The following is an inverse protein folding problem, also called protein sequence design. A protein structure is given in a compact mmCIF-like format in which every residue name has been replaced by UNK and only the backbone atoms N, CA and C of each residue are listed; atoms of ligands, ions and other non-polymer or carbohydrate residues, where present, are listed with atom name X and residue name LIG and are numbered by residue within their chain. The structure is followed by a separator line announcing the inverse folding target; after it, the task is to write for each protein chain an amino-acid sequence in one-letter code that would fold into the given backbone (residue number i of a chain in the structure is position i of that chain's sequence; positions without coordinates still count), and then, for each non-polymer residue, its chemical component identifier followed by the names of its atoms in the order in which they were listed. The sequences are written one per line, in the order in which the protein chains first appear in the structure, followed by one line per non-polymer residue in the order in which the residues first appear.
data_IF_860279551294
#
_entry.id   IF_860279551294
#
_cell.length_a   1.000
_cell.length_b   1.000
_cell.length_c   1.000
_cell.angle_alpha   90.00
_cell.angle_beta   90.00
_cell.angle_gamma   90.00
#
_symmetry.space_group_name_H-M   'P 1'
#
loop_
_entity.id
_entity.type
_entity.pdbx_description
1 polymer ?
#
# COMPACT_ATOMS: atom_id res chain seq x y z
N UNK A 1 -10.25 19.40 -22.02
CA UNK A 1 -10.50 18.64 -21.28
C UNK A 1 -9.61 18.21 -20.38
N UNK A 2 -10.30 18.70 -19.38
CA UNK A 2 -9.86 17.99 -17.82
C UNK A 2 -9.91 16.88 -17.40
N UNK A 3 -8.50 16.21 -17.21
CA UNK A 3 -9.16 14.65 -16.71
C UNK A 3 -9.16 14.57 -15.35
N UNK A 4 -9.37 14.04 -14.43
CA UNK A 4 -9.73 13.64 -13.45
C UNK A 4 -9.23 12.55 -12.78
N UNK A 5 -7.75 12.26 -11.68
CA UNK A 5 -7.56 10.87 -11.55
C UNK A 5 -8.24 10.63 -10.06
N UNK A 6 -8.98 9.47 -10.07
CA UNK A 6 -9.31 9.30 -8.25
C UNK A 6 -8.10 8.15 -7.64
N UNK A 7 -7.56 8.28 -6.55
CA UNK A 7 -6.42 7.37 -5.87
C UNK A 7 -6.54 7.63 -4.93
N UNK A 8 -6.62 6.20 -4.32
CA UNK A 8 -7.06 5.77 -2.87
C UNK A 8 -5.82 4.80 -1.86
N UNK A 9 -5.19 5.66 -1.03
CA UNK A 9 -3.92 5.04 -0.20
C UNK A 9 -5.17 3.48 0.39
N UNK A 10 -4.76 2.84 0.48
CA UNK A 10 -5.34 1.57 1.11
C UNK A 10 -3.89 0.87 1.90
N UNK A 11 -4.13 0.84 3.25
CA UNK A 11 -3.10 0.40 4.17
C UNK A 11 -3.46 -0.12 5.13
N UNK A 12 -2.63 -0.61 6.22
CA UNK A 12 -2.86 -1.16 7.42
C UNK A 12 -2.18 0.11 8.19
N UNK A 13 -3.33 0.48 9.37
CA UNK A 13 -2.96 2.04 9.85
C UNK A 13 -2.20 1.35 11.29
N UNK A 14 -0.89 1.96 11.12
CA UNK A 14 0.32 1.44 12.43
C UNK A 14 -0.41 1.53 13.63
N UNK A 15 -0.83 2.79 13.99
CA UNK A 15 -1.31 2.91 15.61
C UNK A 15 -2.48 1.76 16.12
N UNK A 16 -3.08 0.98 15.12
CA UNK A 16 -3.46 -0.14 15.75
C UNK A 16 -2.76 -1.50 16.08
N UNK A 17 -1.85 -1.60 14.95
CA UNK A 17 -0.51 -2.28 15.48
C UNK A 17 0.18 -1.72 16.85
N UNK A 18 0.83 -0.50 16.98
CA UNK A 18 1.35 0.13 18.32
C UNK A 18 0.18 -0.41 19.75
N UNK A 19 -1.59 -0.36 19.18
CA UNK A 19 -2.23 -0.81 20.28
C UNK A 19 -2.48 -2.26 20.68
N UNK A 20 -1.62 -3.40 19.66
CA UNK A 20 -1.41 -4.85 20.26
C UNK A 20 -2.62 -5.60 19.96
N UNK A 21 -3.07 -4.80 18.45
CA UNK A 21 -4.91 -5.34 18.21
C UNK A 21 -4.61 -6.53 17.55
N UNK A 22 -5.21 -7.71 17.23
CA UNK A 22 -5.39 -8.53 16.26
C UNK A 22 -5.54 -8.33 14.99
N UNK A 23 -4.91 -9.25 14.07
CA UNK A 23 -4.80 -8.50 12.30
C UNK A 23 -6.16 -8.47 11.80
N UNK A 24 -7.63 -9.05 12.58
CA UNK A 24 -8.87 -9.10 11.52
C UNK A 24 -9.16 -7.72 12.27
N UNK A 25 -9.01 -7.37 13.71
CA UNK A 25 -9.54 -6.48 14.46
C UNK A 25 -8.43 -4.59 13.55
N UNK A 26 -6.84 -5.10 13.18
CA UNK A 26 -6.73 -4.32 12.48
C UNK A 26 -7.19 -3.87 11.01
N UNK A 27 -6.76 -4.76 10.07
CA UNK A 27 -7.78 -4.99 9.01
C UNK A 27 -9.29 -4.17 8.95
N UNK A 28 -9.94 -4.73 9.39
CA UNK A 28 -11.45 -4.04 9.99
C UNK A 28 -11.45 -2.69 9.92
N UNK A 29 -10.61 -2.45 11.15
CA UNK A 29 -10.52 -0.74 11.43
C UNK A 29 -9.86 0.25 10.51
N UNK A 30 -8.58 -0.41 9.62
CA UNK A 30 -8.17 0.23 8.42
C UNK A 30 -8.90 0.58 7.15
N UNK A 31 -9.20 -0.83 7.11
CA UNK A 31 -9.90 -0.97 5.53
C UNK A 31 -11.31 -0.83 5.46
N UNK A 32 -12.37 -0.92 6.97
CA UNK A 32 -13.59 -0.66 6.81
C UNK A 32 -14.38 0.13 7.93
N UNK A 33 -13.91 1.13 8.07
CA UNK A 33 -13.69 2.28 8.92
C UNK A 33 -15.27 2.51 8.98
N UNK A 34 -15.88 2.13 10.34
CA UNK A 34 -17.47 3.16 10.09
C UNK A 34 -18.49 2.59 8.83
N UNK A 35 -18.05 1.13 8.39
CA UNK A 35 -19.02 1.22 6.93
C UNK A 35 -18.84 2.04 5.93
N UNK A 36 -17.74 2.67 5.97
CA UNK A 36 -17.19 3.66 4.72
C UNK A 36 -16.13 3.36 4.40
N UNK A 37 -15.40 2.21 3.99
CA UNK A 37 -14.13 1.83 3.68
C UNK A 37 -14.18 0.88 2.17
N UNK A 38 -13.14 0.22 1.90
CA UNK A 38 -13.51 -0.54 0.78
C UNK A 38 -13.93 -0.39 0.11
N UNK A 39 -15.52 -1.77 0.56
CA UNK A 39 -16.38 -2.05 0.47
C UNK A 39 -17.71 -1.06 0.07
N UNK A 40 -17.77 -0.18 0.68
CA UNK A 40 -18.54 1.49 0.30
C UNK A 40 -17.98 2.03 -0.46
N UNK A 41 -16.53 2.10 -0.81
CA UNK A 41 -15.91 2.70 -2.02
C UNK A 41 -16.12 2.20 -3.33
N UNK A 42 -16.01 0.81 -3.46
CA UNK A 42 -16.05 0.23 -4.45
C UNK A 42 -17.73 0.28 -5.04
N UNK A 43 -18.89 -0.23 -3.84
CA UNK A 43 -20.02 0.22 -4.27
C UNK A 43 -20.15 1.72 -4.98
N UNK A 44 -19.72 2.94 -4.21
CA UNK A 44 -19.83 3.92 -4.56
C UNK A 44 -19.14 4.41 -6.41
N UNK A 45 -17.76 3.76 -6.42
CA UNK A 45 -17.75 3.73 -7.82
C UNK A 45 -18.30 2.98 -8.64
N UNK A 46 -18.54 1.85 -8.58
CA UNK A 46 -19.86 0.98 -9.63
C UNK A 46 -21.16 1.50 -9.86
N UNK A 47 -21.76 2.51 -8.83
CA UNK A 47 -22.98 3.37 -8.93
C UNK A 47 -22.76 4.69 -9.52
N UNK A 48 -21.43 5.16 -9.48
CA UNK A 48 -21.53 6.04 -10.64
C UNK A 48 -20.81 6.36 -11.87
N UNK A 49 -20.19 4.93 -12.01
CA UNK A 49 -19.58 4.32 -13.39
C UNK A 49 -18.70 4.88 -13.13
N UNK A 50 -17.26 5.07 -12.60
CA UNK A 50 -16.00 5.57 -11.94
C UNK A 50 -14.95 4.84 -11.69
N UNK A 51 -13.98 5.02 -12.36
CA UNK A 51 -12.62 4.04 -12.11
C UNK A 51 -11.97 4.59 -11.26
N UNK A 52 -11.40 4.19 -10.29
CA UNK A 52 -10.16 4.82 -9.57
C UNK A 52 -8.56 3.83 -9.33
N UNK A 53 -7.56 4.35 -9.07
CA UNK A 53 -6.37 3.19 -8.75
C UNK A 53 -6.36 3.66 -7.07
N UNK A 54 -6.37 1.88 -6.74
CA UNK A 54 -5.82 1.70 -5.46
C UNK A 54 -4.47 1.51 -4.90
N UNK A 55 -4.03 2.28 -4.32
CA UNK A 55 -2.36 1.83 -3.99
C UNK A 55 -2.02 1.64 -2.73
N UNK A 56 -1.94 0.06 -2.70
CA UNK A 56 -1.73 -0.56 -1.86
C UNK A 56 -0.80 -1.07 -1.44
N UNK A 57 -0.77 -0.85 0.47
CA UNK A 57 0.38 -1.14 0.91
C UNK A 57 0.65 -2.69 1.00
N UNK A 58 1.50 -3.90 0.53
CA UNK A 58 1.76 -4.85 1.27
C UNK A 58 2.75 -5.43 2.50
N UNK A 59 3.42 -4.19 2.89
CA UNK A 59 4.43 -4.66 4.14
C UNK A 59 4.12 -5.13 5.42
N UNK A 60 2.88 -5.32 5.65
CA UNK A 60 2.08 -5.21 6.57
C UNK A 60 2.03 -6.81 6.42
N UNK A 61 2.11 -7.38 5.50
CA UNK A 61 2.31 -8.96 5.45
C UNK A 61 3.41 -9.40 5.73
N UNK A 62 4.56 -9.00 5.95
CA UNK A 62 5.81 -9.80 6.47
C UNK A 62 5.43 -9.62 7.71
N UNK A 63 4.42 -9.00 8.68
CA UNK A 63 4.32 -9.45 10.16
C UNK A 63 2.79 -10.13 9.88
N UNK A 64 2.11 -10.10 9.34
CA UNK A 64 0.37 -10.36 9.42
C UNK A 64 0.37 -11.29 8.23
N UNK A 65 1.00 -11.88 7.81
CA UNK A 65 0.91 -12.79 6.04
C UNK A 65 -0.11 -12.07 5.15
N UNK A 66 0.18 -13.01 3.97
CA UNK A 66 -0.26 -12.38 2.92
C UNK A 66 -2.05 -12.47 2.80
N UNK A 67 -3.07 -13.15 3.44
CA UNK A 67 -3.70 -13.43 3.36
C UNK A 67 -5.01 -12.12 3.08
N UNK A 68 -4.42 -10.86 3.97
CA UNK A 68 -5.54 -9.76 4.09
C UNK A 68 -5.20 -9.20 2.62
N UNK A 69 -4.29 -9.03 2.10
CA UNK A 69 -3.78 -8.36 1.08
C UNK A 69 -4.35 -9.08 -0.19
N UNK A 70 -4.60 -10.45 -0.62
CA UNK A 70 -5.41 -11.44 -1.42
C UNK A 70 -7.08 -10.56 -1.01
N UNK A 71 -7.20 -10.98 -0.16
CA UNK A 71 -8.64 -10.20 -0.17
C UNK A 71 -8.99 -8.78 -0.50
N UNK A 72 -8.07 -7.58 -0.24
CA UNK A 72 -8.00 -6.66 -0.72
C UNK A 72 -7.93 -6.45 -2.52
N UNK A 73 -6.72 -6.80 -2.46
CA UNK A 73 -6.50 -7.01 -4.19
C UNK A 73 -7.66 -7.72 -4.91
N UNK A 74 -8.30 -8.57 -4.34
CA UNK A 74 -9.40 -9.32 -5.40
C UNK A 74 -10.37 -8.31 -5.40
N UNK A 75 -11.47 -8.18 -4.56
CA UNK A 75 -12.35 -7.03 -3.90
C UNK A 75 -12.14 -6.01 -5.13
N UNK A 76 -10.59 -5.52 -4.98
CA UNK A 76 -10.62 -4.32 -6.32
C UNK A 76 -10.27 -4.79 -7.42
N UNK A 77 -9.87 -5.49 -7.66
CA UNK A 77 -9.27 -5.79 -9.13
C UNK A 77 -11.28 -6.71 -9.59
N UNK A 78 -11.80 -7.28 -8.94
CA UNK A 78 -13.43 -8.25 -9.32
C UNK A 78 -14.02 -6.77 -9.93
N UNK A 79 -13.91 -5.54 -8.68
CA UNK A 79 -14.91 -4.49 -8.85
C UNK A 79 -14.48 -4.25 -10.26
N UNK A 80 -13.30 -4.37 -11.23
CA UNK A 80 -12.56 -3.85 -12.15
C UNK A 80 -11.70 -2.48 -11.57
N UNK A 81 -11.45 -2.22 -10.59
CA UNK A 81 -10.57 -1.08 -10.27
C UNK A 81 -9.21 -1.66 -10.88
N UNK A 82 -7.86 -0.60 -10.38
CA UNK A 82 -7.07 -0.50 -10.78
C UNK A 82 -6.12 -0.89 -9.16
N UNK A 83 -5.02 -1.60 -9.35
CA UNK A 83 -4.37 -1.48 -8.36
C UNK A 83 -2.83 -1.72 -8.33
N UNK A 84 -1.99 -0.86 -7.74
CA UNK A 84 -0.25 -0.21 -7.89
C UNK A 84 0.03 -0.21 -6.18
N UNK A 85 1.74 0.14 -6.45
CA UNK A 85 2.32 0.00 -5.27
C UNK A 85 2.39 1.38 -4.34
N UNK A 86 1.92 0.77 -3.12
CA UNK A 86 2.11 1.64 -1.60
C UNK A 86 3.06 1.22 -1.06
N UNK A 87 3.71 2.38 -0.42
CA UNK A 87 5.09 1.53 0.49
C UNK A 87 5.31 2.32 1.85
N UNK A 88 4.97 1.57 2.86
CA UNK A 88 5.01 2.06 4.65
C UNK A 88 6.45 1.05 4.81
N UNK A 89 8.21 1.49 4.77
CA UNK A 89 8.91 0.76 5.46
C UNK A 89 9.03 0.16 6.51
N UNK A 90 8.39 1.20 7.21
CA UNK A 90 8.12 1.26 8.79
C UNK A 90 8.08 -0.81 9.65
N UNK A 91 7.02 -1.55 8.75
CA UNK A 91 6.95 -3.04 8.56
C UNK A 91 7.70 -3.30 8.60
N UNK A 92 8.97 -3.21 8.35
CA UNK A 92 10.32 -4.36 7.96
C UNK A 92 10.81 -4.85 9.14
N UNK A 93 10.69 -4.32 10.16
CA UNK A 93 11.36 -5.14 11.72
C UNK A 93 9.93 -5.36 12.68
N UNK A 94 9.06 -5.26 12.28
CA UNK A 94 8.07 -5.09 13.14
C UNK A 94 7.62 -6.37 13.59
N UNK A 95 6.84 -6.74 14.75
CA UNK A 95 6.26 -8.32 14.73
C UNK A 95 5.12 -8.21 15.64
N UNK A 96 4.12 -9.25 15.04
CA UNK A 96 2.83 -9.17 15.79
C UNK A 96 3.07 -9.24 17.37
N UNK A 97 2.12 -8.64 17.81
CA UNK A 97 2.13 -8.68 19.15
C UNK A 97 3.11 -7.60 19.92
N UNK A 98 3.95 -7.07 19.86
CA UNK A 98 5.18 -6.00 20.19
C UNK A 98 5.13 -4.48 20.38
N UNK A 99 3.78 -4.56 20.21
CA UNK A 99 3.19 -3.01 20.40
C UNK A 99 4.21 -1.93 19.97
N UNK A 100 4.52 -1.77 18.92
CA UNK A 100 5.33 -0.96 18.16
C UNK A 100 7.07 -0.91 18.67
N UNK A 101 7.37 -1.83 19.18
CA UNK A 101 8.83 -1.36 19.95
C UNK A 101 9.72 -1.60 18.96
N UNK A 102 9.38 -2.40 17.55
CA UNK A 102 10.25 -2.91 16.87
C UNK A 102 9.92 -2.20 15.44
N UNK A 103 10.29 -1.35 15.02
CA UNK A 103 10.00 -0.59 13.57
C UNK A 103 10.96 -0.41 13.14
N UNK A 104 11.26 -0.36 11.54
CA UNK A 104 12.03 0.02 10.52
C UNK A 104 11.84 1.48 10.84
N UNK A 105 12.75 2.78 9.74
CA UNK A 105 12.41 4.10 9.71
C UNK A 105 11.24 4.07 9.06
N UNK A 106 10.23 5.07 9.09
CA UNK A 106 9.06 5.26 8.25
C UNK A 106 8.76 5.75 7.29
N UNK A 107 9.93 6.84 6.86
CA UNK A 107 10.13 7.18 5.69
C UNK A 107 10.79 6.10 4.25
N UNK A 108 10.95 6.75 3.12
CA UNK A 108 11.58 5.70 1.92
C UNK A 108 12.94 6.60 2.52
N UNK A 109 12.39 7.80 2.39
CA UNK A 109 13.72 8.78 2.48
C UNK A 109 15.11 8.53 3.11
N UNK A 110 14.58 8.01 4.19
CA UNK A 110 15.41 7.78 5.37
C UNK A 110 16.53 6.12 5.13
N UNK A 111 16.52 5.60 3.90
CA UNK A 111 17.23 4.41 3.40
C UNK A 111 17.94 5.19 2.26
N UNK A 112 18.94 4.32 2.00
CA UNK A 112 19.82 4.88 0.76
C UNK A 112 19.75 4.35 -0.51
N UNK A 113 20.03 4.37 -1.90
CA UNK A 113 19.34 4.04 -2.86
C UNK A 113 19.61 2.29 -2.81
N UNK A 114 20.24 1.75 -2.47
CA UNK A 114 20.54 0.02 -2.80
C UNK A 114 19.06 -0.39 -1.78
N UNK A 115 19.21 -0.06 -0.39
CA UNK A 115 17.86 -0.42 0.35
C UNK A 115 16.53 -0.19 -0.25
N UNK A 116 16.37 0.99 -0.90
CA UNK A 116 15.31 1.98 -1.60
C UNK A 116 14.58 0.74 -2.48
N UNK A 117 16.07 0.38 -3.47
CA UNK A 117 15.33 -0.97 -4.53
C UNK A 117 15.43 -2.14 -4.37
N UNK A 118 15.82 -2.25 -2.78
CA UNK A 118 15.06 -3.54 -1.69
C UNK A 118 13.83 -3.64 -1.63
N UNK A 119 13.44 -2.93 -0.86
CA UNK A 119 12.44 -2.31 -0.33
C UNK A 119 10.77 -2.32 -1.68
N UNK A 120 11.54 -1.37 -2.64
CA UNK A 120 10.50 -1.15 -3.70
C UNK A 120 9.91 -2.93 -4.15
N UNK A 121 10.97 -3.43 -4.37
CA UNK A 121 10.92 -5.01 -5.28
C UNK A 121 10.36 -5.69 -4.43
N UNK A 122 11.09 -5.83 -3.32
CA UNK A 122 9.97 -7.01 -2.22
C UNK A 122 8.73 -6.36 -2.02
N UNK A 123 8.44 -4.93 -1.89
CA UNK A 123 6.68 -4.89 -2.00
C UNK A 123 6.23 -4.70 -2.91
N UNK A 124 6.76 -4.86 -4.34
CA UNK A 124 6.24 -5.50 -6.05
C UNK A 124 5.86 -7.22 -6.00
N UNK A 125 6.88 -7.60 -5.14
CA UNK A 125 6.81 -8.98 -4.98
C UNK A 125 5.47 -9.59 -4.04
N UNK A 126 5.53 -8.61 -3.19
CA UNK A 126 4.20 -9.15 -1.82
C UNK A 126 3.44 -8.52 -2.36
N UNK A 127 3.09 -7.63 -3.42
CA UNK A 127 1.78 -7.13 -4.27
C UNK A 127 1.23 -8.17 -5.24
N UNK A 128 2.06 -8.50 -6.26
CA UNK A 128 2.21 -9.77 -6.89
C UNK A 128 1.61 -10.71 -7.35
N UNK A 129 2.75 -11.40 -5.74
CA UNK A 129 1.96 -12.57 -5.14
C UNK A 129 1.03 -12.82 -4.41
N UNK A 130 0.13 -11.29 -4.03
CA UNK A 130 -1.16 -11.10 -3.95
C UNK A 130 -2.40 -11.32 -5.14
N UNK A 131 -1.59 -11.56 -5.81
CA UNK A 131 -2.83 -11.47 -7.13
C UNK A 131 -2.97 -10.16 -7.95
N UNK A 132 -2.28 -8.96 -7.41
CA UNK A 132 -2.21 -7.68 -8.50
C UNK A 132 -1.30 -8.23 -9.70
N UNK A 133 -1.69 -7.59 -10.90
CA UNK A 133 -0.51 -7.23 -12.34
C UNK A 133 0.49 -6.70 -11.63
N UNK A 134 1.65 -6.51 -12.29
CA UNK A 134 3.02 -5.73 -11.92
C UNK A 134 2.78 -5.00 -11.67
N UNK A 135 3.01 -3.60 -10.75
CA UNK A 135 2.75 -2.54 -10.36
C UNK A 135 3.73 -1.58 -11.88
N UNK A 136 3.01 -0.72 -12.11
CA UNK A 136 3.59 0.73 -12.64
C UNK A 136 3.61 1.80 -12.35
N UNK A 137 2.87 2.09 -11.21
CA UNK A 137 2.69 3.31 -10.41
C UNK A 137 3.15 3.17 -9.17
N UNK A 138 3.39 4.08 -8.41
CA UNK A 138 4.09 4.17 -6.88
C UNK A 138 3.55 4.99 -6.58
N UNK A 139 3.24 4.80 -4.72
CA UNK A 139 3.15 6.21 -4.30
C UNK A 139 3.83 6.18 -2.87
N UNK A 140 5.22 6.61 -2.63
CA UNK A 140 5.24 6.59 -0.92
C UNK A 140 5.06 6.75 0.29
N UNK A 141 4.54 6.54 1.29
CA UNK A 141 4.30 6.19 2.44
C UNK A 141 4.55 8.01 2.87
N UNK A 142 3.74 8.43 3.22
CA UNK A 142 3.96 9.67 3.70
C UNK A 142 4.27 11.48 2.26
N UNK A 143 4.04 10.29 1.26
CA UNK A 143 4.61 11.09 -0.05
C UNK A 143 6.01 11.17 0.45
N UNK A 144 7.24 10.71 1.35
CA UNK A 144 8.05 10.82 1.48
C UNK A 144 9.23 9.82 0.29
N UNK A 145 9.50 10.73 -0.88
CA UNK A 145 10.41 10.00 -2.13
C UNK A 145 11.35 11.28 -2.42
N UNK A 146 12.08 11.18 -2.85
CA UNK A 146 13.77 11.96 -3.03
C UNK A 146 13.95 11.61 -4.79
N UNK A 147 14.82 12.01 -5.03
CA UNK A 147 15.77 12.06 -5.98
C UNK A 147 16.01 10.09 -6.48
N UNK A 148 16.63 9.93 -5.28
CA UNK A 148 16.82 8.40 -5.42
C UNK A 148 15.91 7.36 -5.29
N UNK A 149 14.93 8.06 -4.50
CA UNK A 149 13.68 7.00 -5.05
C UNK A 149 13.05 7.07 -6.55
N UNK A 150 13.20 8.23 -7.35
CA UNK A 150 12.98 8.22 -8.45
C UNK A 150 13.90 7.50 -9.61
N UNK A 151 14.66 7.43 -8.81
CA UNK A 151 15.95 6.44 -9.74
C UNK A 151 15.54 5.57 -9.63
N UNK A 152 15.41 4.86 -8.50
CA UNK A 152 15.02 3.41 -7.97
C UNK A 152 13.68 2.76 -8.90
N UNK A 153 12.89 3.61 -8.77
CA UNK A 153 11.91 3.36 -9.08
C UNK A 153 12.26 3.29 -11.17
N UNK A 154 12.79 3.98 -11.59
CA UNK A 154 13.22 3.79 -13.20
C UNK A 154 14.17 2.84 -12.65
N UNK A 155 14.84 2.39 -12.47
CA UNK A 155 15.39 1.22 -12.78
C UNK A 155 14.86 -0.09 -12.09
N UNK A 156 13.58 0.01 -11.50
CA UNK A 156 12.84 -0.86 -11.74
C UNK A 156 11.82 -1.43 -12.37
N UNK A 157 11.58 -0.46 -13.38
CA UNK A 157 10.89 0.06 -14.47
C UNK A 157 9.80 0.48 -13.95
N UNK A 158 8.98 1.09 -13.06
CA UNK A 158 7.72 1.88 -13.16
C UNK A 158 7.97 3.29 -14.06
N UNK A 159 6.87 3.54 -14.27
CA UNK A 159 6.38 4.82 -15.30
C UNK A 159 5.86 5.80 -14.67
N UNK A 160 5.17 5.39 -13.45
CA UNK A 160 4.59 6.77 -12.73
C UNK A 160 5.17 6.76 -10.97
N UNK A 161 5.45 7.80 -10.59
CA UNK A 161 5.50 8.22 -9.61
C UNK A 161 4.39 9.05 -8.84
N UNK A 162 3.54 8.68 -7.90
CA UNK A 162 2.44 9.97 -7.25
C UNK A 162 2.99 10.49 -5.94
N UNK A 163 4.45 10.03 -5.73
CA UNK A 163 4.23 10.81 -3.88
C UNK A 163 5.08 12.45 -4.61
N UNK A 164 5.07 12.70 -5.65
CA UNK A 164 5.52 14.30 -5.63
C UNK A 164 4.00 15.34 -5.82
N UNK A 165 4.01 15.88 -4.99
CA UNK A 165 2.89 17.48 -5.19
C UNK A 165 3.27 18.31 -6.03
#
# INVERSE_FOLDING_TARGET
MTRVFLTIDTELMWRHHVAGLDVDTIVARSLEPAGVGIAWQLAQLRRYGLKACFFVDPMPALVYGLDWVKRVVGAVLEAGQEVQLHLHPNWTRAKAGDGGANYAAFELIDYDWDEQIELIAGASDLLTSAGAPEPVAFRAGSYAASDDTLGALAELGFLYDSSHN
#
